data_IF_041590832177
#
_entry.id   IF_041590832177
#
_cell.length_a   1.000
_cell.length_b   1.000
_cell.length_c   1.000
_cell.angle_alpha   90.00
_cell.angle_beta   90.00
_cell.angle_gamma   90.00
#
_symmetry.space_group_name_H-M   'P 1'
#
loop_
_entity.id
_entity.type
_entity.pdbx_description
1 polymer ?
#
# COMPACT_ATOMS: atom_id res chain seq x y z
N UNK A 1 -6.16 21.79 7.55
CA UNK A 1 -4.97 22.52 7.40
C UNK A 1 -4.40 22.18 8.38
N UNK A 2 -5.59 21.99 9.90
CA UNK A 2 -4.74 21.61 11.23
C UNK A 2 -4.52 20.16 11.44
N UNK A 3 -5.68 19.27 10.36
CA UNK A 3 -5.14 17.99 10.67
C UNK A 3 -3.20 17.97 10.02
N UNK A 4 -3.53 17.92 8.97
CA UNK A 4 -1.73 18.15 8.53
C UNK A 4 -0.87 18.46 9.41
N UNK A 5 -0.72 19.45 9.80
CA UNK A 5 0.27 19.88 11.47
C UNK A 5 0.23 19.04 11.94
N UNK A 6 -1.01 18.37 12.96
CA UNK A 6 -0.76 17.35 13.99
C UNK A 6 -0.26 15.93 13.19
N UNK A 7 -0.14 15.51 12.11
CA UNK A 7 0.25 14.33 11.32
C UNK A 7 1.49 14.36 11.14
N UNK A 8 1.80 15.53 10.40
CA UNK A 8 3.33 16.15 10.45
C UNK A 8 4.21 15.61 11.83
N UNK A 9 3.63 16.64 12.95
CA UNK A 9 4.00 16.39 14.36
C UNK A 9 4.06 14.83 14.53
N UNK A 10 3.41 14.24 14.20
CA UNK A 10 3.30 12.49 14.52
C UNK A 10 4.18 11.86 13.58
N UNK A 11 4.47 11.98 12.48
CA UNK A 11 5.53 11.33 11.69
C UNK A 11 6.87 11.40 11.98
N UNK A 12 7.08 12.98 12.12
CA UNK A 12 8.08 13.51 13.08
C UNK A 12 8.75 13.03 14.35
N UNK A 13 8.06 12.31 15.49
CA UNK A 13 8.20 11.79 16.25
C UNK A 13 8.67 10.12 16.77
N UNK A 14 9.80 10.80 16.39
CA UNK A 14 10.91 9.35 16.79
C UNK A 14 10.62 8.52 17.84
N UNK A 15 9.83 9.59 18.83
CA UNK A 15 9.37 8.33 20.06
C UNK A 15 8.49 7.59 20.12
N UNK A 16 7.46 7.89 19.30
CA UNK A 16 6.56 7.11 19.18
C UNK A 16 6.95 5.59 18.09
N UNK A 17 5.86 4.75 18.69
CA UNK A 17 5.71 3.82 17.42
C UNK A 17 6.11 3.77 16.02
N UNK A 18 6.48 2.83 15.06
CA UNK A 18 6.45 2.86 13.80
C UNK A 18 5.34 2.87 13.18
N UNK A 19 4.34 1.92 13.94
CA UNK A 19 3.03 2.01 12.73
C UNK A 19 2.29 3.02 12.98
N UNK A 20 2.23 4.05 14.48
CA UNK A 20 1.14 5.22 14.63
C UNK A 20 2.19 6.05 13.31
N UNK A 21 3.59 6.37 13.36
CA UNK A 21 4.21 7.41 12.59
C UNK A 21 3.62 6.84 10.69
N UNK A 22 3.59 5.78 10.79
CA UNK A 22 3.36 5.16 9.18
C UNK A 22 1.73 5.54 9.38
N UNK A 23 0.73 5.16 9.88
CA UNK A 23 -0.41 5.62 9.68
C UNK A 23 -0.59 7.01 9.26
N UNK A 24 0.28 8.19 10.34
CA UNK A 24 0.44 9.51 9.99
C UNK A 24 0.81 9.61 8.23
N UNK A 25 2.01 9.21 8.12
CA UNK A 25 2.15 9.33 6.34
C UNK A 25 1.25 8.76 5.57
N UNK A 26 0.91 8.37 5.87
CA UNK A 26 -0.71 7.41 4.70
C UNK A 26 -1.54 8.27 5.20
N UNK A 27 -1.99 8.85 5.95
CA UNK A 27 -3.37 9.81 5.66
C UNK A 27 -2.85 10.67 5.41
N UNK A 28 -1.36 11.21 5.45
CA UNK A 28 -0.78 12.66 4.45
C UNK A 28 -1.02 12.28 3.15
N UNK A 29 -0.47 11.38 2.54
CA UNK A 29 -0.65 10.73 1.65
C UNK A 29 -2.08 11.18 0.93
N UNK A 30 -3.23 9.88 1.54
CA UNK A 30 -4.40 10.63 1.85
C UNK A 30 -5.03 11.23 0.98
N UNK A 31 -4.66 12.79 2.02
CA UNK A 31 -5.34 14.25 2.37
C UNK A 31 -4.53 14.69 1.02
N UNK A 32 -3.66 13.91 0.09
CA UNK A 32 -2.96 13.97 -1.01
C UNK A 32 -2.66 15.81 -1.57
N UNK A 33 -1.99 16.67 -0.24
CA UNK A 33 -1.48 17.85 -0.02
C UNK A 33 -0.58 18.08 -0.56
N UNK A 34 0.05 19.18 -1.54
CA UNK A 34 1.16 19.41 -1.67
C UNK A 34 2.00 19.64 -0.91
N UNK A 35 1.55 20.46 0.35
CA UNK A 35 1.87 21.28 1.68
C UNK A 35 3.14 20.06 1.93
N UNK A 36 2.35 18.71 1.92
CA UNK A 36 2.92 17.24 2.91
C UNK A 36 4.08 17.01 1.74
N UNK A 37 4.57 17.33 0.56
CA UNK A 37 5.54 16.89 -0.01
C UNK A 37 7.01 16.92 0.97
N UNK A 38 7.67 18.39 0.92
CA UNK A 38 8.41 18.55 1.87
C UNK A 38 8.80 17.66 3.16
N UNK A 39 7.85 17.35 3.99
CA UNK A 39 8.09 16.15 5.25
C UNK A 39 8.16 14.78 4.73
N UNK A 40 7.01 14.48 3.87
CA UNK A 40 7.22 13.29 3.06
C UNK A 40 8.99 13.11 2.90
N UNK A 41 9.01 14.00 1.84
CA UNK A 41 10.51 13.71 1.30
C UNK A 41 11.57 13.27 2.27
N UNK A 42 11.35 14.36 3.40
CA UNK A 42 12.59 13.92 4.67
C UNK A 42 12.35 12.62 5.12
N UNK A 43 11.34 11.61 5.12
CA UNK A 43 11.40 11.15 5.84
C UNK A 43 11.02 9.67 5.06
N UNK A 44 11.26 9.91 3.11
CA UNK A 44 11.39 8.85 2.95
C UNK A 44 12.76 8.04 2.85
N UNK A 45 13.39 8.71 3.82
CA UNK A 45 15.00 7.96 3.91
C UNK A 45 14.61 7.59 5.34
N UNK A 46 13.66 7.24 6.03
CA UNK A 46 13.52 7.02 7.19
C UNK A 46 14.42 5.35 7.97
N UNK A 47 15.16 5.56 8.86
CA UNK A 47 15.55 4.06 9.50
C UNK A 47 14.48 2.78 9.83
N UNK A 48 13.64 3.60 9.61
CA UNK A 48 12.29 2.84 10.15
C UNK A 48 11.24 2.35 8.88
N UNK A 49 11.54 1.48 8.42
CA UNK A 49 10.95 0.88 7.05
C UNK A 49 9.67 1.04 6.44
N UNK A 50 9.03 0.60 7.02
CA UNK A 50 7.61 0.96 7.16
C UNK A 50 7.60 2.24 7.09
N UNK A 51 7.55 3.22 7.67
CA UNK A 51 7.58 4.60 7.95
C UNK A 51 8.48 5.12 6.28
N UNK A 52 9.57 4.88 6.07
CA UNK A 52 9.98 4.87 4.97
C UNK A 52 9.29 4.57 3.63
N UNK A 53 8.68 3.42 3.30
CA UNK A 53 8.20 2.94 2.30
C UNK A 53 6.64 3.49 2.70
N UNK A 54 5.92 3.72 3.13
CA UNK A 54 5.16 4.47 3.95
C UNK A 54 5.04 6.22 3.16
N UNK A 55 5.85 6.85 3.27
CA UNK A 55 6.56 8.23 3.05
C UNK A 55 6.76 8.40 1.20
N UNK A 56 7.63 7.21 0.91
CA UNK A 56 7.73 6.67 -0.57
C UNK A 56 5.79 6.89 -1.22
N UNK A 57 4.99 5.54 -0.56
CA UNK A 57 3.95 5.64 -1.24
C UNK A 57 3.42 6.81 -1.09
N UNK A 58 2.89 7.42 -0.15
CA UNK A 58 2.54 8.88 -0.08
C UNK A 58 2.85 10.22 -0.96
N UNK A 59 4.34 10.09 -1.52
CA UNK A 59 4.80 10.68 -2.68
C UNK A 59 4.29 10.73 -3.70
N UNK A 60 4.68 8.97 -3.84
CA UNK A 60 3.89 8.53 -5.22
C UNK A 60 2.72 8.83 -6.05
N UNK A 61 1.62 8.79 -4.77
CA UNK A 61 -0.01 8.90 -4.55
C UNK A 61 -0.02 10.47 -4.73
N UNK A 62 0.37 11.36 -4.08
CA UNK A 62 0.55 12.70 -4.45
C UNK A 62 0.69 13.08 -5.35
N UNK A 63 1.74 12.56 -6.24
CA UNK A 63 2.35 13.35 -7.48
C UNK A 63 1.34 12.61 -8.60
N UNK A 64 0.73 11.15 -8.43
CA UNK A 64 -0.42 10.67 -9.67
C UNK A 64 -1.59 11.64 -9.53
N UNK A 65 -2.20 11.88 -8.68
CA UNK A 65 -3.13 12.88 -8.02
C UNK A 65 -3.18 14.22 -8.59
N UNK A 66 -2.14 15.07 -8.66
CA UNK A 66 -1.40 16.14 -9.07
C UNK A 66 -1.22 15.80 -11.13
N UNK A 67 -1.11 14.94 -10.98
CA UNK A 67 -0.83 14.96 -12.71
C UNK A 67 -1.86 14.91 -13.35
N UNK A 68 -1.84 15.85 -14.02
CA UNK A 68 -3.03 16.26 -15.55
C UNK A 68 -3.41 14.98 -16.44
N UNK A 69 -2.92 14.08 -16.10
CA UNK A 69 -2.97 12.87 -16.89
C UNK A 69 -3.83 11.93 -16.68
N UNK A 70 -4.13 11.65 -14.92
CA UNK A 70 -4.46 10.71 -14.39
C UNK A 70 -5.42 10.50 -14.33
N UNK A 71 -6.57 11.33 -14.68
CA UNK A 71 -7.82 11.56 -15.21
C UNK A 71 -8.38 10.63 -16.28
N UNK A 72 -7.11 10.31 -17.24
CA UNK A 72 -7.25 10.05 -18.52
C UNK A 72 -7.32 8.36 -18.36
N UNK A 73 -6.92 7.86 -17.06
CA UNK A 73 -6.52 6.13 -16.95
C UNK A 73 -7.84 6.34 -16.39
N UNK A 74 -8.28 4.38 -17.34
CA UNK A 74 -9.16 3.47 -17.14
C UNK A 74 -9.07 2.74 -16.14
N UNK A 75 -9.54 3.27 -14.71
CA UNK A 75 -9.31 2.50 -13.83
C UNK A 75 -10.62 1.37 -13.81
N UNK A 76 -10.08 0.40 -12.83
CA UNK A 76 -11.21 -0.19 -12.05
C UNK A 76 -12.19 0.34 -10.64
N UNK A 77 -13.22 -0.14 -11.28
CA UNK A 77 -13.95 0.97 -9.72
C UNK A 77 -13.58 0.36 -8.36
N UNK A 78 -12.95 0.32 -6.97
CA UNK A 78 -12.84 0.60 -5.67
C UNK A 78 -14.17 0.00 -5.21
N UNK A 79 -14.47 -1.08 -4.80
CA UNK A 79 -15.69 -1.80 -4.26
C UNK A 79 -15.49 -1.51 -3.11
N UNK A 80 -14.51 -1.04 -2.56
CA UNK A 80 -14.82 -0.97 -0.83
C UNK A 80 -14.37 0.30 -0.28
N UNK A 81 -14.96 1.58 -0.93
CA UNK A 81 -14.62 2.77 -0.91
C UNK A 81 -13.40 3.25 0.20
N UNK A 82 -12.78 2.83 0.19
CA UNK A 82 -11.37 2.82 1.05
C UNK A 82 -10.56 4.12 -0.03
N UNK A 83 -9.86 4.92 0.71
CA UNK A 83 -9.03 5.85 0.10
C UNK A 83 -7.40 4.78 -0.04
N UNK A 84 -6.85 4.13 -1.12
CA UNK A 84 -5.81 3.49 -1.23
C UNK A 84 -4.73 4.40 -1.47
N UNK A 85 -3.68 3.82 -0.76
CA UNK A 85 -2.30 3.87 -0.88
C UNK A 85 -1.65 4.56 -2.65
N UNK A 86 -2.46 3.20 -3.29
CA UNK A 86 -2.26 3.85 -4.53
C UNK A 86 -3.51 3.24 -5.39
N UNK A 87 -3.80 4.06 -7.08
CA UNK A 87 -4.69 3.53 -7.51
C UNK A 87 -4.21 2.12 -8.11
N UNK A 88 -5.71 1.47 -8.49
CA UNK A 88 -5.41 0.35 -9.37
C UNK A 88 -4.40 0.17 -10.61
N UNK A 89 -4.06 -0.66 -11.37
CA UNK A 89 -2.72 -0.19 -12.43
C UNK A 89 -3.81 -0.84 -13.15
N UNK A 90 -4.07 0.08 -14.83
CA UNK A 90 -5.00 -0.03 -15.69
C UNK A 90 -4.77 -1.46 -16.56
N UNK A 91 -3.82 -2.33 -16.07
CA UNK A 91 -3.52 -3.66 -16.53
C UNK A 91 -4.94 -4.40 -15.92
N UNK A 92 -5.44 -5.65 -16.46
CA UNK A 92 -6.71 -6.22 -16.47
C UNK A 92 -6.69 -7.64 -17.07
N UNK A 93 -5.18 -7.88 -17.40
CA UNK A 93 -4.48 -9.52 -17.17
C UNK A 93 -4.05 -9.50 -15.92
N UNK A 94 -4.41 -10.86 -15.35
CA UNK A 94 -4.59 -11.51 -14.08
C UNK A 94 -2.82 -11.69 -14.14
N UNK A 95 -2.40 -12.59 -14.97
CA UNK A 95 -0.79 -13.24 -14.90
C UNK A 95 -0.19 -11.88 -14.79
N UNK A 96 -0.40 -10.91 -15.58
CA UNK A 96 0.57 -9.72 -15.59
C UNK A 96 0.68 -9.21 -14.45
N UNK A 97 -0.85 -8.89 -13.67
CA UNK A 97 -0.83 -8.15 -12.43
C UNK A 97 0.21 -8.45 -11.77
N UNK A 98 -0.21 -10.45 -11.30
CA UNK A 98 0.62 -11.03 -10.74
C UNK A 98 1.94 -11.14 -10.77
N UNK A 99 2.52 -11.03 -11.70
CA UNK A 99 4.25 -11.13 -12.45
C UNK A 99 4.69 -9.75 -11.88
N UNK A 100 3.29 -8.80 -11.80
CA UNK A 100 4.37 -7.09 -11.10
C UNK A 100 4.47 -7.39 -9.74
N UNK A 101 2.83 -8.13 -9.13
CA UNK A 101 3.33 -8.47 -7.82
C UNK A 101 3.61 -8.93 -6.74
N UNK A 102 4.56 -9.80 -7.04
CA UNK A 102 5.39 -10.72 -7.43
C UNK A 102 7.17 -10.45 -7.02
N UNK A 103 6.82 -9.50 -8.18
CA UNK A 103 8.60 -9.09 -8.64
C UNK A 103 8.98 -7.67 -7.66
N UNK A 104 10.31 -8.28 -6.60
CA UNK A 104 10.95 -7.70 -5.90
C UNK A 104 11.88 -6.43 -6.48
N UNK A 105 11.59 -6.30 -8.03
CA UNK A 105 12.43 -5.28 -8.62
C UNK A 105 11.43 -4.66 -9.14
N UNK A 106 10.63 -4.88 -8.97
CA UNK A 106 8.81 -3.79 -9.41
C UNK A 106 9.17 -2.69 -8.39
N UNK A 107 8.80 -0.96 -8.15
CA UNK A 107 8.92 -0.32 -7.95
C UNK A 107 7.39 -0.98 -6.87
N UNK A 108 8.08 -0.60 -5.12
CA UNK A 108 7.03 -0.53 -4.58
C UNK A 108 5.35 0.00 -4.74
N UNK A 109 5.08 1.24 -5.53
CA UNK A 109 4.61 2.13 -5.75
C UNK A 109 3.30 1.11 -7.19
N UNK A 110 4.31 0.15 -7.98
CA UNK A 110 3.58 -0.63 -8.84
C UNK A 110 3.02 -1.82 -8.73
N UNK A 111 3.79 -2.39 -7.48
CA UNK A 111 3.32 -3.54 -6.82
C UNK A 111 1.70 -3.44 -6.28
N UNK A 112 1.79 -1.98 -5.72
CA UNK A 112 0.73 -1.48 -4.80
C UNK A 112 -0.72 -1.25 -6.11
N UNK A 113 -0.50 -0.72 -6.76
CA UNK A 113 -1.23 -0.60 -7.93
C UNK A 113 -1.77 -1.96 -8.54
N UNK A 114 -0.89 -3.40 -9.06
CA UNK A 114 -1.40 -4.47 -9.22
C UNK A 114 -2.12 -4.89 -7.72
N UNK A 115 -1.59 -4.99 -6.58
CA UNK A 115 -2.29 -5.67 -5.71
C UNK A 115 -4.14 -4.88 -5.46
N UNK A 116 -4.00 -3.54 -5.82
CA UNK A 116 -5.44 -3.27 -5.93
C UNK A 116 -6.35 -3.15 -7.05
N UNK A 117 -5.53 -3.49 -8.17
CA UNK A 117 -6.08 -4.13 -9.17
C UNK A 117 -6.89 -5.42 -8.85
N UNK A 118 -6.26 -6.62 -8.48
CA UNK A 118 -6.29 -7.73 -8.16
C UNK A 118 -7.28 -7.95 -7.16
N UNK A 119 -7.48 -6.80 -6.16
CA UNK A 119 -8.22 -7.00 -5.18
C UNK A 119 -9.47 -6.56 -5.95
N UNK A 120 -9.64 -5.38 -6.48
CA UNK A 120 -11.10 -4.98 -7.29
C UNK A 120 -11.38 -6.45 -8.18
N UNK A 121 -10.70 -7.24 -8.79
CA UNK A 121 -11.16 -8.19 -9.41
C UNK A 121 -12.36 -9.47 -8.67
N UNK A 122 -11.53 -9.15 -7.49
CA UNK A 122 -12.76 -10.29 -6.67
C UNK A 122 -12.68 -11.72 -6.93
N UNK A 123 -11.40 -12.18 -7.80
CA UNK A 123 -11.22 -13.21 -8.19
C UNK A 123 -10.88 -14.66 -7.31
N UNK A 124 -11.02 -15.51 -7.49
CA UNK A 124 -10.80 -16.88 -6.48
C UNK A 124 -9.06 -16.85 -7.17
N UNK A 125 -8.76 -16.35 -8.48
CA UNK A 125 -7.41 -16.83 -9.35
C UNK A 125 -6.60 -15.57 -8.12
N UNK A 126 -7.44 -14.26 -7.99
CA UNK A 126 -6.96 -13.27 -7.67
C UNK A 126 -6.70 -13.04 -6.31
N UNK A 127 -7.80 -13.65 -4.99
CA UNK A 127 -6.97 -14.54 -3.96
C UNK A 127 -6.05 -14.99 -3.96
N UNK A 128 -5.98 -15.86 -4.70
CA UNK A 128 -4.75 -16.95 -4.17
C UNK A 128 -3.40 -16.13 -4.76
N UNK A 129 -3.80 -15.28 -5.97
CA UNK A 129 -2.54 -14.29 -6.21
C UNK A 129 -1.89 -13.18 -5.11
N UNK A 130 -2.87 -12.78 -4.25
CA UNK A 130 -2.43 -12.09 -2.90
C UNK A 130 -2.10 -12.67 -2.04
N UNK A 131 -2.80 -13.98 -1.71
CA UNK A 131 -2.42 -14.73 -0.71
C UNK A 131 -0.46 -15.26 -0.85
N UNK A 132 -0.83 -15.37 -2.07
CA UNK A 132 0.73 -16.12 -2.44
C UNK A 132 2.21 -14.65 -2.22
N UNK A 133 1.54 -13.81 -2.33
CA UNK A 133 2.43 -12.10 -2.17
C UNK A 133 2.75 -12.00 -0.62
N UNK A 134 1.80 -12.64 0.38
CA UNK A 134 2.34 -12.85 1.88
C UNK A 134 3.79 -13.30 2.31
N UNK A 135 4.68 -13.72 1.38
CA UNK A 135 5.90 -14.46 1.44
C UNK A 135 6.82 -13.55 0.79
N UNK A 136 6.71 -11.98 0.77
CA UNK A 136 7.11 -11.47 -0.75
C UNK A 136 7.02 -9.96 -0.04
N UNK A 137 8.44 -9.10 -0.48
CA UNK A 137 8.52 -7.58 -0.15
C UNK A 137 8.82 -7.53 1.30
N UNK A 138 8.49 -6.10 1.74
CA UNK A 138 9.03 -5.85 3.56
C UNK A 138 7.86 -6.00 4.80
N UNK A 139 7.44 -5.95 5.41
CA UNK A 139 6.70 -6.15 6.20
C UNK A 139 5.64 -5.33 6.41
N UNK A 140 5.75 -4.00 5.90
CA UNK A 140 4.84 -2.62 5.64
C UNK A 140 3.79 -3.91 4.13
N UNK A 141 4.31 -4.25 3.37
CA UNK A 141 3.60 -4.49 1.98
C UNK A 141 3.07 -6.00 2.11
N UNK A 142 3.54 -6.71 3.44
CA UNK A 142 2.87 -8.16 3.62
C UNK A 142 1.42 -7.49 4.38
N UNK A 143 1.87 -6.76 5.42
CA UNK A 143 0.68 -5.83 5.99
C UNK A 143 -0.44 -5.34 5.14
N UNK A 144 -0.11 -4.26 4.09
CA UNK A 144 -1.84 -4.47 3.18
C UNK A 144 -2.19 -5.40 2.25
N UNK A 145 -1.33 -6.47 1.85
CA UNK A 145 -1.38 -7.70 1.66
C UNK A 145 -2.33 -8.52 2.75
N UNK A 146 -1.95 -8.63 3.74
CA UNK A 146 -3.28 -9.08 4.83
C UNK A 146 -4.19 -8.11 4.96
N UNK A 147 -4.34 -6.88 4.37
CA UNK A 147 -5.49 -6.20 4.62
C UNK A 147 -6.12 -6.12 3.93
N UNK A 148 -5.78 -6.31 2.17
CA UNK A 148 -6.64 -6.24 1.23
C UNK A 148 -7.46 -8.18 0.95
N UNK A 149 -6.47 -8.22 1.42
CA UNK A 149 -7.16 -10.39 1.76
C UNK A 149 -8.62 -9.90 2.74
N UNK A 150 -8.50 -9.29 3.93
CA UNK A 150 -9.29 -8.83 5.18
C UNK A 150 -10.45 -8.14 4.08
N UNK A 151 -10.13 -7.33 3.16
CA UNK A 151 -11.28 -6.92 2.48
C UNK A 151 -12.27 -7.45 1.52
N UNK A 152 -11.59 -8.54 1.02
CA UNK A 152 -11.92 -9.47 0.17
C UNK A 152 -13.03 -10.37 1.11
N UNK A 153 -12.35 -10.77 2.17
CA UNK A 153 -13.26 -11.88 2.93
C UNK A 153 -13.75 -13.45 2.27
N UNK A 154 -12.36 -13.62 1.60
CA UNK A 154 -13.17 -14.81 0.81
C UNK A 154 -12.13 -15.96 1.61
N UNK A 155 -12.84 -17.09 1.55
CA UNK A 155 -12.27 -18.45 2.33
C UNK A 155 -10.91 -18.86 1.94
N UNK A 156 -10.88 -18.93 0.61
CA UNK A 156 -9.66 -19.21 -0.19
C UNK A 156 -8.14 -18.17 0.48
N UNK A 157 -8.69 -16.75 1.12
CA UNK A 157 -7.46 -16.95 1.54
C UNK A 157 -7.09 -17.05 3.13
N UNK A 158 -7.96 -17.63 4.20
CA UNK A 158 -7.10 -18.01 5.42
C UNK A 158 -6.34 -19.44 5.52
N UNK A 159 -6.20 -19.58 4.90
CA UNK A 159 -4.96 -20.96 4.59
C UNK A 159 -3.44 -19.77 4.89
N UNK A 160 -3.70 -18.84 3.56
CA UNK A 160 -2.43 -18.00 3.48
C UNK A 160 -1.93 -16.96 4.60
N UNK A 161 -3.23 -16.86 5.01
CA UNK A 161 -3.54 -15.54 6.54
C UNK A 161 -3.05 -16.66 7.83
N UNK A 162 -3.56 -17.95 7.33
CA UNK A 162 -3.10 -18.74 8.73
C UNK A 162 -1.43 -19.35 8.55
N UNK A 163 -1.02 -19.01 7.47
CA UNK A 163 0.42 -19.27 7.08
C UNK A 163 1.14 -18.46 7.68
N UNK A 164 0.75 -17.66 7.45
CA UNK A 164 1.71 -15.94 7.55
C UNK A 164 1.89 -15.77 9.14
N UNK A 165 0.54 -15.96 9.63
CA UNK A 165 0.59 -16.24 11.48
C UNK A 165 1.14 -16.68 11.95
N UNK A 166 1.37 -18.02 11.58
CA UNK A 166 2.11 -18.77 12.47
C UNK A 166 3.56 -18.70 11.81
N UNK A 167 4.19 -17.98 11.04
CA UNK A 167 5.50 -17.96 10.86
C UNK A 167 5.88 -16.95 11.85
N UNK A 168 7.05 -17.74 12.65
CA UNK A 168 7.41 -17.03 13.80
C UNK A 168 9.16 -16.36 13.34
N UNK A 169 9.48 -16.10 12.19
CA UNK A 169 10.22 -15.58 12.14
C UNK A 169 10.10 -14.28 11.38
N UNK A 170 8.46 -13.73 11.20
CA UNK A 170 8.10 -12.55 11.15
C UNK A 170 7.68 -11.62 12.62
N UNK A 171 8.34 -11.93 13.46
CA UNK A 171 8.26 -10.94 14.66
C UNK A 171 9.49 -10.60 15.24
N UNK A 172 10.85 -10.66 14.60
CA UNK A 172 11.85 -10.07 14.70
C UNK A 172 12.12 -8.98 14.59
#
# INVERSE_FOLDING_TARGET
QEAIHVLVKVLADSTQEPMVRHEAGEALGAIGSSESIGILQRFRGDPVIEVAETCELALERIKWIHDPNCSKELLSENPYKSVDPAPPATITDMEELKAILLNEEASLFDRYRAMFALRNMRSKEAVVALGSALKCGSALFRHEIAFVLGQLQDEASVPFLKESLEDQSENE
#
